data_IF_486862909111
#
_entry.id   IF_486862909111
#
_cell.length_a   1.000
_cell.length_b   1.000
_cell.length_c   1.000
_cell.angle_alpha   90.00
_cell.angle_beta   90.00
_cell.angle_gamma   90.00
#
_symmetry.space_group_name_H-M   'P 1'
#
loop_
_entity.id
_entity.type
_entity.pdbx_description
1 polymer ?
#
# COMPACT_ATOMS: atom_id res chain seq x y z
N UNK A 1 33.57 2.38 -14.50
CA UNK A 1 31.67 2.68 -14.21
C UNK A 1 30.85 1.17 -14.15
N UNK A 2 30.88 0.86 -13.06
CA UNK A 2 30.43 -0.30 -12.33
C UNK A 2 28.82 -0.11 -12.47
N UNK A 3 28.27 -0.79 -13.71
CA UNK A 3 26.30 -0.80 -13.18
C UNK A 3 26.16 -1.42 -11.98
N UNK A 4 25.47 -0.29 -11.14
CA UNK A 4 24.84 -0.21 -9.85
C UNK A 4 23.79 -1.37 -10.26
N UNK A 5 23.67 -2.31 -10.28
CA UNK A 5 22.84 -3.82 -10.31
C UNK A 5 21.84 -3.10 -9.33
N UNK A 6 20.36 -2.48 -10.53
CA UNK A 6 19.27 -1.87 -9.63
C UNK A 6 18.99 -2.64 -8.45
N UNK A 7 19.01 -2.39 -7.28
CA UNK A 7 17.96 -2.75 -6.07
C UNK A 7 16.57 -2.46 -6.59
N UNK A 8 15.79 -3.08 -6.71
CA UNK A 8 14.30 -3.13 -7.29
C UNK A 8 14.22 -2.35 -5.97
N UNK A 9 13.74 -1.22 -5.84
CA UNK A 9 13.18 -0.18 -4.56
C UNK A 9 12.20 -1.01 -3.69
N UNK A 10 12.53 -1.96 -3.06
CA UNK A 10 11.28 -2.91 -2.23
C UNK A 10 10.38 -1.54 -1.88
N UNK A 11 9.44 -1.98 -2.19
CA UNK A 11 7.66 -1.06 -2.20
C UNK A 11 7.20 -2.30 -0.76
N UNK A 12 6.45 -1.90 -0.24
CA UNK A 12 4.90 -2.23 0.36
C UNK A 12 4.21 -1.56 0.52
N UNK A 13 2.74 -1.76 -0.73
CA UNK A 13 1.39 -1.54 -0.31
C UNK A 13 0.89 -1.63 0.72
N UNK A 14 0.41 -0.34 1.34
CA UNK A 14 -0.41 -0.70 2.40
C UNK A 14 -2.14 0.17 1.91
N UNK A 15 -3.25 -0.71 1.84
CA UNK A 15 -4.05 -0.90 1.18
C UNK A 15 -5.62 -0.55 2.70
N UNK A 16 -5.62 0.72 2.72
CA UNK A 16 -6.27 1.03 3.91
C UNK A 16 -8.11 0.98 3.78
N UNK A 17 -9.11 0.95 5.03
CA UNK A 17 -10.34 1.10 4.92
C UNK A 17 -10.69 2.86 4.44
N UNK A 18 -12.13 3.16 4.02
CA UNK A 18 -12.83 4.22 4.51
C UNK A 18 -12.21 5.20 5.72
N UNK A 19 -11.73 4.53 6.94
CA UNK A 19 -11.43 5.05 8.15
C UNK A 19 -10.17 5.17 8.23
N UNK A 20 -9.10 5.26 7.44
CA UNK A 20 -8.02 5.91 7.73
C UNK A 20 -7.55 6.64 8.59
N UNK A 21 -8.41 7.63 8.18
CA UNK A 21 -8.82 9.22 9.24
C UNK A 21 -8.54 9.06 10.85
N UNK A 22 -8.86 7.15 11.44
CA UNK A 22 -8.94 7.47 12.66
C UNK A 22 -7.09 7.60 13.25
N UNK A 23 -7.06 8.29 14.52
CA UNK A 23 -5.69 8.36 15.21
C UNK A 23 -4.87 7.00 14.76
N UNK A 24 -5.46 6.01 15.14
CA UNK A 24 -4.54 4.55 15.55
C UNK A 24 -4.19 4.33 13.97
N UNK A 25 -5.12 3.89 12.84
CA UNK A 25 -4.65 3.87 11.79
C UNK A 25 -2.98 4.59 11.28
N UNK A 26 -3.26 5.99 11.57
CA UNK A 26 -2.47 7.03 10.59
C UNK A 26 -0.94 6.55 11.80
N UNK A 27 -1.49 6.83 12.50
CA UNK A 27 -0.22 6.07 14.17
C UNK A 27 0.84 4.76 13.65
N UNK A 28 -0.14 3.55 12.98
CA UNK A 28 0.13 2.46 12.49
C UNK A 28 0.89 2.85 10.73
N UNK A 29 0.74 3.28 10.35
CA UNK A 29 1.06 3.82 8.62
C UNK A 29 2.41 4.53 9.20
N UNK A 30 2.10 5.54 9.79
CA UNK A 30 3.75 6.28 9.87
C UNK A 30 5.04 5.44 11.08
N UNK A 31 4.12 4.66 12.02
CA UNK A 31 5.44 3.66 12.54
C UNK A 31 6.03 2.74 11.30
N UNK A 32 5.17 1.91 10.70
CA UNK A 32 5.39 1.04 9.52
C UNK A 32 5.83 1.89 8.71
N UNK A 33 6.18 2.97 7.71
CA UNK A 33 6.69 4.17 7.09
C UNK A 33 8.11 4.28 7.44
N UNK A 34 8.35 4.86 8.57
CA UNK A 34 9.69 5.19 9.13
C UNK A 34 10.55 4.66 9.45
N UNK A 35 10.00 3.00 9.97
CA UNK A 35 10.48 1.80 10.15
C UNK A 35 11.27 1.37 8.81
N UNK A 36 10.81 1.11 7.67
CA UNK A 36 10.91 0.55 6.88
C UNK A 36 11.74 1.51 5.70
N UNK A 37 11.27 2.76 5.52
CA UNK A 37 12.23 3.62 5.29
C UNK A 37 13.27 3.70 5.06
N UNK A 38 13.96 3.92 6.65
CA UNK A 38 15.10 3.96 7.30
C UNK A 38 15.81 2.41 6.80
N UNK A 39 15.14 1.45 6.16
CA UNK A 39 16.16 0.59 6.03
C UNK A 39 15.91 0.31 3.97
N UNK A 40 15.33 1.21 3.57
CA UNK A 40 15.36 1.35 2.38
C UNK A 40 14.27 0.63 1.72
N UNK A 41 13.20 0.65 2.30
CA UNK A 41 11.96 -0.02 1.65
C UNK A 41 10.94 1.29 1.58
N UNK A 42 10.59 1.66 0.71
CA UNK A 42 9.62 2.33 0.12
C UNK A 42 8.09 1.78 0.66
N UNK A 43 7.71 2.89 1.38
CA UNK A 43 6.12 2.28 1.74
C UNK A 43 4.53 3.78 1.01
N UNK A 44 3.66 2.79 0.36
CA UNK A 44 2.77 3.66 -0.28
C UNK A 44 1.56 3.38 0.62
N UNK A 45 0.53 3.97 0.58
CA UNK A 45 -1.15 4.05 1.09
C UNK A 45 -1.78 4.17 -0.29
N UNK A 46 -3.00 3.45 -0.04
CA UNK A 46 -4.29 3.65 -1.15
C UNK A 46 -5.24 3.24 -0.36
N UNK A 47 -6.22 3.98 -1.10
CA UNK A 47 -7.72 3.71 0.19
C UNK A 47 -8.44 2.74 -0.94
N UNK A 48 -9.25 1.68 -0.13
CA UNK A 48 -10.60 0.81 -0.97
C UNK A 48 -11.53 1.39 -0.65
N UNK A 49 -11.29 2.55 -0.02
CA UNK A 49 -12.51 3.16 0.35
C UNK A 49 -13.88 1.88 0.76
N UNK A 50 -13.43 0.65 1.77
CA UNK A 50 -14.22 -0.38 1.98
C UNK A 50 -15.38 0.27 3.78
N UNK A 51 -16.46 0.48 3.77
CA UNK A 51 -17.62 -0.78 2.91
C UNK A 51 -18.04 -0.47 1.47
N UNK A 52 -17.33 0.89 0.95
CA UNK A 52 -18.18 1.29 -0.01
C UNK A 52 -18.45 0.25 -1.32
N UNK A 53 -17.41 -1.02 -1.32
CA UNK A 53 -17.05 -1.61 -2.29
C UNK A 53 -18.37 -3.00 -1.57
N UNK A 54 -19.61 -2.73 -2.19
CA UNK A 54 -20.32 -3.76 -2.55
C UNK A 54 -20.62 -4.76 -3.34
N UNK A 55 -19.79 -4.95 -4.57
CA UNK A 55 -19.73 -5.97 -5.37
C UNK A 55 -18.31 -6.55 -5.75
N UNK A 56 -18.46 -7.71 -6.47
CA UNK A 56 -17.04 -7.95 -7.84
C UNK A 56 -16.70 -7.34 -8.46
N UNK A 57 -17.51 -6.25 -9.12
CA UNK A 57 -17.48 -5.55 -10.67
C UNK A 57 -16.40 -4.36 -9.43
N UNK A 58 -16.91 -3.94 -8.73
CA UNK A 58 -15.83 -2.55 -8.56
C UNK A 58 -14.79 -2.95 -7.22
N UNK A 59 -14.89 -4.55 -6.57
CA UNK A 59 -13.29 -4.99 -6.56
C UNK A 59 -12.72 -5.31 -7.79
N UNK A 60 -13.36 -5.46 -8.81
CA UNK A 60 -12.07 -5.58 -9.98
C UNK A 60 -11.76 -4.51 -10.98
N UNK A 61 -12.71 -3.49 -10.85
CA UNK A 61 -12.09 -1.93 -11.00
C UNK A 61 -11.26 -1.65 -10.48
N UNK A 62 -11.21 -1.73 -9.12
CA UNK A 62 -9.67 -1.82 -7.87
C UNK A 62 -8.92 -2.12 -8.17
N UNK A 63 -8.48 -3.21 -8.60
CA UNK A 63 -7.44 -4.39 -8.77
C UNK A 63 -7.00 -3.99 -10.31
N UNK A 64 -8.08 -3.43 -11.10
CA UNK A 64 -7.23 -3.00 -12.55
C UNK A 64 -6.76 -1.51 -12.20
N UNK A 65 -7.22 -0.78 -11.32
CA UNK A 65 -6.83 0.84 -11.53
C UNK A 65 -5.09 0.38 -10.21
N UNK A 66 -4.96 -0.64 -9.52
CA UNK A 66 -3.43 -0.59 -8.73
C UNK A 66 -2.90 -1.67 -9.77
N UNK A 67 -3.17 -2.67 -10.83
CA UNK A 67 -2.05 -3.11 -11.26
C UNK A 67 -1.81 -1.91 -12.27
N UNK A 68 -2.46 -0.99 -12.91
CA UNK A 68 -2.36 0.18 -13.94
C UNK A 68 -1.13 0.94 -13.12
N UNK A 69 -1.85 1.34 -11.69
CA UNK A 69 -0.57 2.35 -11.12
C UNK A 69 0.64 1.23 -10.12
N UNK A 70 0.87 0.42 -9.90
CA UNK A 70 1.71 -0.75 -9.63
C UNK A 70 2.32 -1.63 -10.67
N UNK A 71 2.97 -1.75 -11.56
CA UNK A 71 3.21 -2.42 -12.78
C UNK A 71 4.19 -3.10 -12.70
N UNK A 72 4.82 -2.73 -11.31
CA UNK A 72 5.88 -3.60 -10.44
C UNK A 72 5.03 -4.03 -8.98
N UNK A 73 4.85 -5.92 -8.91
CA UNK A 73 4.17 -6.19 -8.17
C UNK A 73 5.24 -5.25 -6.48
N UNK A 74 4.43 -5.12 -5.66
CA UNK A 74 5.34 -4.65 -4.48
C UNK A 74 5.40 -6.22 -3.38
N UNK A 75 6.46 -5.85 -3.15
CA UNK A 75 7.36 -6.71 -1.93
C UNK A 75 6.27 -7.38 -0.94
N UNK A 76 5.42 -6.32 -0.56
CA UNK A 76 4.37 -7.13 0.12
C UNK A 76 2.95 -5.95 0.24
N UNK A 77 1.51 -6.76 0.53
CA UNK A 77 0.58 -5.72 1.13
C UNK A 77 0.20 -5.82 2.25
N UNK A 78 -0.06 -4.89 2.90
CA UNK A 78 -0.62 -4.63 3.99
C UNK A 78 -2.13 -4.32 4.03
N UNK A 79 -2.86 -4.91 4.51
CA UNK A 79 -4.54 -4.32 4.86
C UNK A 79 -4.87 -3.53 6.09
N UNK A 80 -5.16 -2.59 5.98
CA UNK A 80 -5.45 -1.93 7.71
C UNK A 80 -6.42 -2.07 7.39
N UNK A 81 -7.66 -2.61 8.35
CA UNK A 81 -9.23 -2.16 8.38
C UNK A 81 -9.56 -1.87 9.96
N UNK A 82 -10.96 -1.47 9.91
CA UNK A 82 -11.63 -1.20 11.40
C UNK A 82 -10.98 -2.28 12.11
N UNK A 83 -10.48 -2.66 13.74
CA UNK A 83 -10.83 -3.26 14.47
C UNK A 83 -12.47 -4.06 14.71
#
# INVERSE_FOLDING_TARGET
MLADTGKAEKEVLVLNSINFNLPWSKHFYWCVHDELQQRGVSVKAESLSVPALLDTMEVNAVITRLREKYPVPPAAIVLIGDP
#
